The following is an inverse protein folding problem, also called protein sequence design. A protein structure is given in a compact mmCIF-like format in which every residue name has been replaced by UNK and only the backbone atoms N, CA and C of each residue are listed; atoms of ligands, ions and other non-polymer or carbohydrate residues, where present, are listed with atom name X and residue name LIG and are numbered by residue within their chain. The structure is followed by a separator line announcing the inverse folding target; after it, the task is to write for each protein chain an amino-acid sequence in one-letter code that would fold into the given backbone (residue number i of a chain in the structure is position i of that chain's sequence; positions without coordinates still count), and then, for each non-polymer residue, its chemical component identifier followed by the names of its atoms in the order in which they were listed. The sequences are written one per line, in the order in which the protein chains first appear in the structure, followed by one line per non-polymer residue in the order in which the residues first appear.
data_IF_144652570719
#
_entry.id   IF_144652570719
#
_cell.length_a   1.000
_cell.length_b   1.000
_cell.length_c   1.000
_cell.angle_alpha   90.00
_cell.angle_beta   90.00
_cell.angle_gamma   90.00
#
_symmetry.space_group_name_H-M   'P 1'
#
loop_
_entity.id
_entity.type
_entity.pdbx_description
1 polymer ?
#
# COMPACT_ATOMS: atom_id res chain seq x y z
N UNK A 1 95.36 -95.10 104.87
CA UNK A 1 95.29 -93.10 104.42
C UNK A 1 95.67 -92.09 105.37
N UNK A 2 96.67 -91.72 105.02
CA UNK A 2 97.08 -90.27 105.79
C UNK A 2 96.70 -89.54 105.05
N UNK A 3 96.18 -88.67 105.44
CA UNK A 3 95.25 -87.20 104.66
C UNK A 3 96.49 -86.28 105.35
N UNK A 4 97.07 -85.85 104.24
CA UNK A 4 97.88 -85.11 104.83
C UNK A 4 97.44 -83.55 104.70
N UNK A 5 97.63 -82.93 105.96
CA UNK A 5 97.01 -81.68 106.84
C UNK A 5 97.66 -80.56 105.46
N UNK A 6 97.12 -79.51 105.64
CA UNK A 6 97.32 -78.80 104.24
C UNK A 6 98.45 -77.78 104.78
N UNK A 7 99.16 -77.27 104.17
CA UNK A 7 100.29 -76.53 104.45
C UNK A 7 99.67 -75.27 104.41
N UNK A 8 100.46 -74.20 105.62
CA UNK A 8 100.44 -72.64 105.34
C UNK A 8 100.18 -71.88 103.91
N UNK A 9 100.88 -72.48 103.06
CA UNK A 9 101.11 -72.10 101.61
C UNK A 9 99.84 -72.52 100.76
N UNK A 10 99.41 -73.53 101.02
CA UNK A 10 97.66 -74.30 100.21
C UNK A 10 97.12 -73.24 100.71
N UNK A 11 96.51 -72.78 102.24
CA UNK A 11 96.12 -72.17 103.05
C UNK A 11 96.36 -70.26 102.51
N UNK A 12 97.51 -70.17 101.98
CA UNK A 12 97.54 -68.77 101.23
C UNK A 12 96.99 -68.85 99.79
N UNK A 13 97.37 -69.75 99.43
CA UNK A 13 96.73 -69.78 98.23
C UNK A 13 95.10 -69.61 97.61
N UNK A 14 94.30 -70.80 98.64
CA UNK A 14 93.44 -71.17 98.54
C UNK A 14 92.56 -69.43 99.12
N UNK A 15 93.05 -68.85 99.54
CA UNK A 15 92.56 -67.55 100.37
C UNK A 15 92.78 -66.52 99.12
N UNK A 16 94.35 -66.78 98.05
CA UNK A 16 93.95 -65.97 97.19
C UNK A 16 93.18 -65.52 96.08
N UNK A 17 93.16 -66.95 95.67
CA UNK A 17 92.01 -67.69 94.92
C UNK A 17 90.21 -67.03 95.03
N UNK A 18 90.20 -67.14 96.61
CA UNK A 18 88.70 -67.07 97.36
C UNK A 18 88.43 -65.82 96.91
N UNK A 19 90.00 -64.80 97.05
CA UNK A 19 89.96 -63.32 97.18
C UNK A 19 89.41 -63.02 95.51
N UNK A 20 90.36 -63.51 94.60
CA UNK A 20 90.01 -63.33 93.14
C UNK A 20 89.01 -63.73 92.60
N UNK A 21 88.34 -64.89 93.49
CA UNK A 21 86.76 -65.48 92.71
C UNK A 21 85.85 -64.25 93.35
N UNK A 22 85.99 -63.67 94.42
CA UNK A 22 84.85 -62.98 95.29
C UNK A 22 85.28 -61.48 93.94
N UNK A 23 86.10 -60.88 94.06
CA UNK A 23 86.29 -60.40 92.84
C UNK A 23 85.54 -60.57 91.55
N UNK A 24 86.04 -61.21 90.71
CA UNK A 24 85.86 -61.44 89.53
C UNK A 24 84.10 -61.97 89.55
N UNK A 25 83.19 -62.43 90.62
CA UNK A 25 82.11 -62.50 91.23
C UNK A 25 81.78 -60.82 91.16
N UNK A 26 82.25 -60.32 91.99
CA UNK A 26 81.56 -59.17 92.28
C UNK A 26 81.17 -57.98 90.82
N UNK A 27 82.36 -58.30 90.04
CA UNK A 27 82.63 -57.80 88.44
C UNK A 27 81.74 -58.15 87.78
N UNK A 28 80.99 -59.50 87.56
CA UNK A 28 80.22 -60.26 86.97
C UNK A 28 78.65 -60.05 87.36
N UNK A 29 78.51 -59.25 88.46
CA UNK A 29 77.24 -58.98 89.08
C UNK A 29 77.08 -57.60 88.74
N UNK A 30 78.26 -56.77 88.65
CA UNK A 30 78.21 -55.38 88.24
C UNK A 30 77.60 -55.48 86.54
N UNK A 31 78.60 -56.01 85.70
CA UNK A 31 78.42 -56.64 84.19
C UNK A 31 76.80 -56.66 84.05
N UNK A 32 76.13 -57.82 84.81
CA UNK A 32 75.15 -58.37 84.59
C UNK A 32 74.38 -57.43 84.88
N UNK A 33 74.17 -56.25 85.77
CA UNK A 33 73.20 -55.42 86.26
C UNK A 33 73.26 -54.56 84.90
N UNK A 34 74.54 -53.88 84.33
CA UNK A 34 74.46 -53.10 83.57
C UNK A 34 73.94 -53.39 82.04
N UNK A 35 74.07 -54.84 81.80
CA UNK A 35 73.28 -55.63 80.82
C UNK A 35 71.78 -55.90 80.86
N UNK A 36 71.42 -56.02 81.92
CA UNK A 36 70.01 -56.06 82.60
C UNK A 36 69.35 -54.42 82.00
N UNK A 37 69.84 -53.51 82.78
CA UNK A 37 69.63 -52.21 82.56
C UNK A 37 69.47 -51.62 81.11
N UNK A 38 69.94 -52.07 80.38
CA UNK A 38 70.80 -51.93 78.80
C UNK A 38 69.37 -52.54 78.05
N UNK A 39 69.30 -54.07 78.60
CA UNK A 39 68.21 -54.47 77.54
C UNK A 39 66.76 -53.85 77.96
N UNK A 40 66.66 -53.67 79.84
CA UNK A 40 65.64 -52.80 80.01
C UNK A 40 64.96 -51.67 78.95
N UNK A 41 66.46 -50.39 78.68
CA UNK A 41 66.19 -49.70 77.77
C UNK A 41 66.13 -49.63 76.51
N UNK A 42 66.43 -50.75 75.87
CA UNK A 42 66.19 -51.00 74.50
C UNK A 42 64.63 -51.52 74.43
N UNK A 43 63.98 -52.28 75.38
CA UNK A 43 62.89 -52.77 75.41
C UNK A 43 61.95 -51.05 75.60
N UNK A 44 62.09 -50.27 76.24
CA UNK A 44 61.48 -49.25 75.83
C UNK A 44 61.36 -48.20 75.12
N UNK A 45 62.23 -48.54 74.80
CA UNK A 45 62.43 -47.76 73.40
C UNK A 45 62.38 -48.36 72.08
N UNK A 46 62.45 -49.47 71.75
CA UNK A 46 62.17 -50.13 70.47
C UNK A 46 60.68 -50.55 69.62
N UNK A 47 60.79 -50.40 68.70
CA UNK A 47 59.56 -50.23 67.65
C UNK A 47 59.37 -52.19 67.90
N UNK A 48 58.24 -52.11 68.94
CA UNK A 48 58.16 -54.04 69.50
C UNK A 48 57.11 -54.44 68.81
N UNK A 49 56.79 -55.67 68.05
CA UNK A 49 55.85 -56.43 67.67
C UNK A 49 54.73 -56.52 68.68
N UNK A 50 53.85 -56.14 68.09
CA UNK A 50 52.14 -56.37 69.09
C UNK A 50 51.49 -57.48 68.39
N UNK A 51 51.67 -58.54 68.93
CA UNK A 51 50.84 -59.86 68.78
C UNK A 51 49.62 -59.88 68.46
N UNK A 52 48.71 -58.91 69.15
CA UNK A 52 47.00 -58.86 68.86
C UNK A 52 47.16 -58.18 67.48
N UNK A 53 47.77 -56.72 67.31
CA UNK A 53 47.46 -56.26 66.39
C UNK A 53 48.22 -56.60 65.21
N UNK A 54 49.36 -57.74 65.27
CA UNK A 54 50.04 -58.22 63.98
C UNK A 54 50.50 -57.28 63.28
N UNK A 55 51.40 -56.25 63.71
CA UNK A 55 52.20 -55.11 63.28
C UNK A 55 53.59 -54.42 64.50
N UNK A 56 54.13 -54.17 64.15
CA UNK A 56 54.95 -53.14 64.83
C UNK A 56 54.45 -52.06 65.42
N UNK A 57 54.36 -51.77 66.97
CA UNK A 57 54.00 -50.45 67.66
C UNK A 57 55.09 -49.48 67.59
N UNK A 58 54.84 -48.52 66.89
CA UNK A 58 55.12 -46.72 67.47
C UNK A 58 54.37 -45.82 68.58
N UNK A 59 53.90 -46.95 69.76
CA UNK A 59 53.46 -46.04 70.93
C UNK A 59 54.84 -46.32 71.46
N UNK A 60 54.67 -45.16 72.25
CA UNK A 60 56.15 -44.79 73.53
C UNK A 60 55.83 -44.17 74.69
N UNK A 61 56.31 -45.04 75.86
CA UNK A 61 55.90 -43.89 76.85
C UNK A 61 54.19 -44.08 77.48
N UNK A 62 53.65 -42.58 77.64
CA UNK A 62 52.46 -42.90 77.46
C UNK A 62 51.48 -42.78 76.71
N UNK A 63 52.22 -42.65 75.14
CA UNK A 63 51.59 -42.30 74.18
C UNK A 63 50.94 -43.83 73.42
N UNK A 64 49.82 -43.78 73.14
CA UNK A 64 49.30 -44.90 71.97
C UNK A 64 49.80 -44.67 71.38
N UNK A 65 50.16 -43.33 70.59
CA UNK A 65 50.96 -43.60 69.12
C UNK A 65 51.72 -42.57 69.00
N UNK A 66 53.11 -42.77 68.11
CA UNK A 66 53.95 -41.48 67.56
C UNK A 66 54.52 -41.51 66.08
N UNK A 67 54.90 -40.43 65.62
CA UNK A 67 55.34 -40.51 64.68
C UNK A 67 56.22 -41.18 64.02
N UNK A 68 56.88 -41.42 62.63
CA UNK A 68 58.04 -42.35 62.39
C UNK A 68 58.08 -40.98 61.69
N UNK A 69 59.16 -40.30 61.23
CA UNK A 69 60.32 -39.71 60.60
C UNK A 69 61.27 -39.99 60.07
N UNK A 70 61.98 -39.16 59.09
CA UNK A 70 62.83 -39.48 57.94
C UNK A 70 62.43 -40.59 57.17
N UNK A 71 61.21 -40.78 57.22
CA UNK A 71 61.09 -41.81 56.08
C UNK A 71 61.44 -41.24 54.67
N UNK A 72 62.53 -42.22 53.80
CA UNK A 72 62.85 -41.45 52.57
C UNK A 72 61.26 -41.58 51.55
N UNK A 73 61.20 -41.05 50.42
CA UNK A 73 60.69 -41.25 49.78
C UNK A 73 60.29 -42.45 48.99
N UNK A 74 58.78 -42.93 49.03
CA UNK A 74 58.33 -44.49 48.85
C UNK A 74 58.94 -44.94 47.44
N UNK A 75 59.55 -45.65 46.63
CA UNK A 75 59.39 -45.75 45.59
C UNK A 75 58.01 -46.61 45.37
N UNK A 76 57.40 -45.82 44.13
CA UNK A 76 55.66 -45.83 43.77
C UNK A 76 55.47 -46.73 42.47
N UNK A 77 56.05 -47.70 42.68
CA UNK A 77 55.34 -48.61 41.96
C UNK A 77 54.38 -49.65 42.10
N UNK A 78 53.56 -50.41 41.37
CA UNK A 78 52.23 -51.16 41.30
C UNK A 78 52.27 -51.88 42.43
N UNK A 79 53.77 -52.38 42.90
CA UNK A 79 54.02 -53.72 43.92
C UNK A 79 54.65 -53.41 44.89
N UNK A 80 55.11 -51.64 45.26
CA UNK A 80 55.47 -51.35 46.56
C UNK A 80 54.79 -51.73 47.78
N UNK A 81 55.80 -51.76 48.71
CA UNK A 81 55.38 -52.21 50.13
C UNK A 81 56.37 -51.05 50.91
N UNK A 82 56.68 -50.26 50.48
CA UNK A 82 57.18 -49.22 51.01
C UNK A 82 56.19 -48.29 51.70
N UNK A 83 56.72 -47.05 52.69
CA UNK A 83 55.41 -46.67 53.80
C UNK A 83 56.17 -45.29 52.74
N UNK A 84 55.12 -44.80 52.49
CA UNK A 84 54.69 -43.28 51.75
C UNK A 84 55.03 -41.95 52.89
N UNK A 85 55.03 -41.41 52.70
CA UNK A 85 55.89 -39.76 53.79
C UNK A 85 55.08 -38.90 53.03
N UNK A 86 55.32 -37.94 54.14
CA UNK A 86 54.13 -36.79 53.81
C UNK A 86 54.37 -35.80 52.48
N UNK A 87 55.28 -35.62 52.00
CA UNK A 87 56.12 -34.68 50.81
C UNK A 87 55.17 -35.85 49.68
N UNK A 88 55.20 -36.81 49.53
CA UNK A 88 54.48 -38.10 48.51
C UNK A 88 53.15 -37.69 48.13
N UNK A 89 52.44 -37.84 49.81
CA UNK A 89 51.17 -37.97 49.72
C UNK A 89 50.36 -36.13 49.45
N UNK A 90 51.48 -34.70 49.87
CA UNK A 90 51.22 -34.10 49.63
C UNK A 90 51.19 -33.60 47.87
N UNK A 91 52.07 -34.26 47.31
CA UNK A 91 52.25 -33.93 45.73
C UNK A 91 50.82 -34.29 44.96
N UNK A 92 50.76 -35.41 45.93
CA UNK A 92 49.17 -35.88 45.04
C UNK A 92 47.49 -35.19 45.35
N UNK A 93 47.72 -34.99 46.64
CA UNK A 93 46.88 -34.09 47.31
C UNK A 93 46.74 -32.60 46.47
N UNK A 94 48.22 -32.23 46.62
CA UNK A 94 48.08 -30.45 45.39
C UNK A 94 47.54 -31.00 43.97
N UNK A 95 47.96 -32.08 42.96
CA UNK A 95 47.11 -32.23 42.15
C UNK A 95 45.66 -32.96 42.04
N UNK A 96 44.97 -32.90 42.99
CA UNK A 96 44.18 -33.52 43.46
C UNK A 96 42.84 -31.87 43.62
N UNK A 97 43.62 -31.30 44.48
CA UNK A 97 43.31 -29.69 44.60
C UNK A 97 43.02 -28.92 43.40
N UNK A 98 43.87 -29.04 42.36
CA UNK A 98 44.25 -28.45 40.71
C UNK A 98 42.80 -29.23 39.98
N UNK A 99 42.68 -30.15 40.47
CA UNK A 99 41.88 -31.03 39.08
C UNK A 99 40.20 -30.73 40.09
N UNK A 100 40.00 -30.19 41.01
CA UNK A 100 38.98 -30.20 41.52
C UNK A 100 38.44 -28.07 41.41
N UNK A 101 39.76 -27.74 41.37
CA UNK A 101 39.59 -26.33 40.85
C UNK A 101 39.14 -26.00 39.18
N UNK A 102 39.88 -26.84 38.41
CA UNK A 102 39.40 -27.19 37.30
C UNK A 102 38.32 -27.40 36.50
N UNK A 103 38.00 -28.81 37.38
CA UNK A 103 36.04 -28.91 37.50
C UNK A 103 35.39 -27.74 37.76
N UNK A 104 35.35 -27.16 38.78
CA UNK A 104 34.55 -26.00 39.00
C UNK A 104 34.86 -25.11 38.36
N UNK A 105 35.93 -24.29 37.43
CA UNK A 105 35.77 -23.67 36.59
C UNK A 105 35.32 -24.27 35.61
N UNK A 106 35.64 -25.77 35.06
CA UNK A 106 34.37 -26.08 33.90
C UNK A 106 32.75 -26.19 34.36
N UNK A 107 32.48 -26.39 35.33
CA UNK A 107 30.85 -26.11 35.76
C UNK A 107 30.85 -24.99 35.67
N UNK A 108 31.32 -24.08 36.07
CA UNK A 108 30.88 -22.83 35.79
C UNK A 108 31.07 -22.08 34.27
N UNK A 109 31.78 -22.27 33.13
CA UNK A 109 32.07 -22.22 32.06
C UNK A 109 30.81 -22.81 31.15
N UNK A 110 30.37 -23.83 31.79
CA UNK A 110 29.56 -25.06 30.75
C UNK A 110 27.51 -24.25 31.52
N UNK A 111 27.70 -23.68 32.54
CA UNK A 111 26.64 -22.79 33.04
C UNK A 111 26.31 -21.40 32.14
N UNK A 112 27.67 -21.18 32.21
CA UNK A 112 27.43 -19.78 31.12
C UNK A 112 27.09 -20.31 29.57
N UNK A 113 27.68 -21.17 29.05
CA UNK A 113 27.20 -21.50 27.84
C UNK A 113 25.97 -21.95 27.69
N UNK A 114 25.07 -22.51 28.76
CA UNK A 114 24.09 -22.85 28.55
C UNK A 114 23.19 -21.56 28.67
N UNK A 115 23.15 -20.36 29.35
CA UNK A 115 23.09 -19.32 29.51
C UNK A 115 22.47 -18.64 27.63
N UNK A 116 23.90 -18.96 27.61
CA UNK A 116 24.34 -17.94 26.09
C UNK A 116 23.43 -18.94 24.71
N UNK A 117 23.80 -19.94 25.00
CA UNK A 117 23.03 -20.80 23.95
C UNK A 117 21.15 -20.45 24.07
N UNK A 118 20.46 -20.52 25.52
CA UNK A 118 19.29 -20.13 25.64
C UNK A 118 19.04 -18.66 24.97
N UNK A 119 19.64 -17.96 25.68
CA UNK A 119 19.14 -16.53 24.92
C UNK A 119 19.63 -16.64 23.46
N UNK A 120 20.73 -16.82 22.50
CA UNK A 120 20.54 -17.26 21.16
C UNK A 120 19.05 -18.05 20.56
N UNK A 121 18.53 -19.00 21.52
CA UNK A 121 17.90 -19.96 20.82
C UNK A 121 16.58 -18.71 20.65
N UNK A 122 16.27 -18.07 21.50
CA UNK A 122 15.49 -17.06 22.12
C UNK A 122 15.20 -16.01 20.81
N UNK A 123 16.30 -15.45 20.62
CA UNK A 123 16.85 -14.44 19.83
C UNK A 123 16.73 -15.33 18.21
N UNK A 124 17.30 -15.99 17.90
CA UNK A 124 16.52 -16.91 16.86
C UNK A 124 15.09 -16.85 16.19
N UNK A 125 14.41 -17.41 17.63
CA UNK A 125 12.52 -17.85 17.23
C UNK A 125 12.23 -16.51 17.39
N UNK A 126 12.31 -15.39 17.86
CA UNK A 126 12.39 -14.03 17.44
C UNK A 126 12.17 -13.18 16.19
N UNK A 127 13.15 -13.57 15.97
CA UNK A 127 14.03 -13.28 14.58
C UNK A 127 13.11 -14.16 13.26
N UNK A 128 12.95 -15.23 13.67
CA UNK A 128 11.96 -16.45 13.07
C UNK A 128 10.63 -15.70 13.04
N UNK A 129 10.15 -15.52 14.20
CA UNK A 129 8.51 -14.77 14.22
C UNK A 129 8.38 -13.17 13.33
N UNK A 130 9.60 -12.37 13.33
CA UNK A 130 9.27 -11.19 13.18
C UNK A 130 9.93 -10.93 11.49
N UNK A 131 10.50 -11.95 10.73
CA UNK A 131 10.44 -11.62 9.37
C UNK A 131 9.56 -12.01 8.69
N UNK A 132 9.82 -11.20 7.38
CA UNK A 132 9.07 -11.45 5.69
C UNK A 132 9.37 -13.16 5.32
N UNK A 133 9.06 -14.18 5.51
CA UNK A 133 9.09 -15.63 5.81
C UNK A 133 8.88 -16.18 3.98
N UNK A 134 9.58 -16.94 3.35
CA UNK A 134 9.18 -17.75 2.66
C UNK A 134 8.44 -18.71 2.57
N UNK A 135 7.04 -18.42 2.24
CA UNK A 135 6.16 -18.94 2.47
C UNK A 135 6.14 -20.51 1.01
N UNK A 136 6.56 -21.67 1.49
CA UNK A 136 6.95 -22.36 0.71
C UNK A 136 6.00 -23.67 -0.02
N UNK A 137 4.83 -23.08 0.50
CA UNK A 137 3.20 -23.94 0.18
C UNK A 137 2.45 -22.97 -1.02
N UNK A 138 2.98 -21.56 -0.75
CA UNK A 138 2.33 -20.93 -1.97
C UNK A 138 3.23 -19.99 -2.30
N UNK A 139 4.76 -20.23 -2.76
CA UNK A 139 5.79 -20.31 -3.08
C UNK A 139 6.17 -18.41 -2.81
N UNK A 140 5.72 -18.08 -1.99
CA UNK A 140 6.14 -16.48 -2.10
C UNK A 140 6.76 -16.02 -0.70
N UNK A 141 7.37 -15.17 -0.74
CA UNK A 141 7.19 -14.18 1.02
C UNK A 141 6.28 -13.87 1.66
N UNK A 142 5.96 -14.09 2.35
CA UNK A 142 4.48 -13.67 3.62
C UNK A 142 4.99 -12.53 4.25
N UNK A 143 4.00 -11.60 4.12
CA UNK A 143 3.98 -9.97 4.97
C UNK A 143 2.69 -10.77 6.57
N UNK A 144 2.56 -12.02 6.68
CA UNK A 144 1.71 -12.55 7.52
C UNK A 144 2.52 -12.25 9.06
N UNK A 145 2.09 -11.45 10.24
CA UNK A 145 2.45 -11.49 10.97
C UNK A 145 1.41 -11.68 12.30
N UNK A 146 1.49 -12.28 13.47
CA UNK A 146 0.72 -12.79 14.78
C UNK A 146 -0.28 -13.40 14.27
N UNK A 147 -1.35 -12.68 14.50
CA UNK A 147 -3.07 -13.55 14.15
C UNK A 147 -3.13 -13.04 12.63
N UNK A 148 -2.62 -12.15 12.51
CA UNK A 148 -2.67 -11.17 10.66
C UNK A 148 -2.44 -11.97 9.46
N UNK A 149 -3.03 -12.12 8.88
CA UNK A 149 -2.94 -12.91 7.26
C UNK A 149 -2.35 -12.48 6.41
N UNK A 150 -2.14 -11.21 6.24
CA UNK A 150 -1.36 -10.18 5.60
C UNK A 150 -1.47 -8.91 6.66
N UNK A 151 -0.34 -8.11 6.35
CA UNK A 151 0.38 -6.60 7.44
C UNK A 151 1.00 -5.74 5.72
N UNK A 152 0.86 -4.89 6.46
CA UNK A 152 1.33 -3.36 5.66
C UNK A 152 2.96 -3.64 5.48
N UNK A 153 3.37 -3.46 4.29
CA UNK A 153 4.41 -3.02 4.34
C UNK A 153 4.48 -1.57 3.86
N UNK A 154 5.64 -0.58 4.51
CA UNK A 154 5.70 0.74 4.50
C UNK A 154 6.94 1.22 4.72
N UNK A 155 7.44 2.16 4.45
CA UNK A 155 8.78 3.06 3.94
C UNK A 155 9.51 2.29 2.67
N UNK A 156 8.16 1.63 1.62
CA UNK A 156 8.86 1.60 0.48
C UNK A 156 9.03 2.80 -0.22
N UNK A 157 10.22 2.28 -0.51
CA UNK A 157 10.74 3.56 -1.77
C UNK A 157 10.51 3.39 -3.03
N UNK A 158 9.94 4.62 -3.68
CA UNK A 158 9.94 4.89 -5.19
C UNK A 158 10.39 3.75 -5.68
N UNK A 159 9.61 2.93 -6.20
CA UNK A 159 10.45 1.96 -7.46
C UNK A 159 11.00 2.40 -8.46
N UNK A 160 11.68 2.12 -9.18
CA UNK A 160 11.72 1.97 -10.41
C UNK A 160 10.66 2.13 -11.46
N UNK A 161 10.03 3.00 -12.75
CA UNK A 161 9.22 2.60 -13.23
C UNK A 161 9.69 2.75 -14.64
N UNK A 162 10.12 1.64 -15.18
CA UNK A 162 10.61 1.26 -16.24
C UNK A 162 10.48 -0.03 -17.00
N UNK A 163 10.23 -0.22 -18.24
CA UNK A 163 10.16 -1.05 -18.73
C UNK A 163 10.98 -2.91 -17.99
N UNK A 164 10.35 -3.40 -17.32
CA UNK A 164 10.82 -4.59 -16.85
C UNK A 164 11.36 -4.36 -15.26
N UNK A 165 10.95 -3.66 -14.99
CA UNK A 165 11.20 -2.95 -13.03
C UNK A 165 10.55 -4.59 -12.51
N UNK A 166 11.38 -4.48 -11.32
CA UNK A 166 10.71 -5.52 -10.29
C UNK A 166 10.56 -4.90 -9.08
N UNK A 167 10.81 -3.70 -8.79
CA UNK A 167 10.77 -2.72 -7.69
C UNK A 167 8.90 -2.84 -7.50
N UNK A 168 8.85 -2.79 -5.71
CA UNK A 168 7.35 -2.65 -5.26
C UNK A 168 7.34 -1.30 -5.62
N UNK A 169 6.23 -0.72 -6.03
CA UNK A 169 5.65 0.40 -5.98
C UNK A 169 4.71 1.19 -4.67
N UNK A 170 5.21 2.01 -4.29
CA UNK A 170 4.16 2.80 -2.87
C UNK A 170 3.04 3.32 -3.73
N UNK A 171 2.67 3.82 -2.32
CA UNK A 171 1.26 4.89 -2.56
C UNK A 171 1.59 6.03 -3.27
N UNK A 172 1.88 7.04 -2.92
CA UNK A 172 2.73 7.95 -3.84
C UNK A 172 2.84 7.75 -5.31
N UNK A 173 3.44 7.01 -6.00
CA UNK A 173 3.21 6.16 -7.51
C UNK A 173 1.87 6.16 -8.10
N UNK A 174 1.14 5.29 -6.89
CA UNK A 174 -0.05 4.75 -7.82
C UNK A 174 -1.50 5.89 -7.43
N UNK A 175 -0.57 6.93 -6.67
CA UNK A 175 -1.68 8.39 -6.54
C UNK A 175 -1.36 8.97 -7.51
N UNK A 176 -0.51 9.45 -8.07
CA UNK A 176 0.04 10.41 -8.95
C UNK A 176 -0.75 9.66 -10.59
N UNK A 177 -0.73 8.49 -10.59
CA UNK A 177 -1.43 7.98 -11.87
C UNK A 177 -3.07 7.94 -11.67
N UNK A 178 -3.84 7.89 -10.38
CA UNK A 178 -4.77 7.78 -10.45
C UNK A 178 -5.21 9.28 -10.11
N UNK A 179 -4.79 10.05 -9.95
CA UNK A 179 -4.83 11.92 -10.32
C UNK A 179 -5.03 11.87 -11.86
N UNK A 180 -3.96 11.50 -12.29
CA UNK A 180 -4.41 11.54 -13.96
C UNK A 180 -5.51 10.86 -14.56
N UNK A 181 -5.83 10.04 -14.09
CA UNK A 181 -6.98 8.87 -13.89
C UNK A 181 -8.35 9.61 -13.96
N UNK A 182 -8.00 10.43 -13.13
CA UNK A 182 -9.22 11.62 -12.29
C UNK A 182 -9.62 12.76 -13.40
N UNK A 183 -8.51 13.32 -13.66
CA UNK A 183 -8.61 14.45 -14.57
C UNK A 183 -8.84 14.07 -15.88
N UNK A 184 -8.47 13.06 -16.90
CA UNK A 184 -9.15 12.31 -17.66
C UNK A 184 -10.48 12.04 -17.78
N UNK A 185 -11.18 11.85 -16.73
CA UNK A 185 -12.43 11.18 -16.44
C UNK A 185 -13.24 12.86 -16.56
N UNK A 186 -12.37 13.75 -15.99
CA UNK A 186 -13.46 15.25 -15.49
C UNK A 186 -13.40 15.64 -17.02
N UNK A 187 -12.52 15.48 -18.28
CA UNK A 187 -11.90 15.94 -19.11
C UNK A 187 -13.05 15.19 -20.43
N UNK A 188 -13.01 14.14 -20.26
CA UNK A 188 -14.29 13.08 -20.89
C UNK A 188 -16.02 13.97 -20.48
N UNK A 189 -15.75 14.20 -20.07
CA UNK A 189 -17.79 14.59 -19.11
C UNK A 189 -17.71 15.73 -19.55
N UNK A 190 -16.59 16.85 -19.33
CA UNK A 190 -16.81 18.26 -20.28
C UNK A 190 -16.52 18.22 -22.08
N UNK A 191 -15.93 17.52 -22.40
CA UNK A 191 -16.26 16.65 -23.88
C UNK A 191 -17.44 16.69 -24.44
N UNK A 192 -17.93 15.61 -23.62
CA UNK A 192 -19.72 14.91 -23.70
C UNK A 192 -20.68 15.85 -23.64
N UNK A 193 -20.26 17.00 -22.34
CA UNK A 193 -21.15 18.05 -22.59
C UNK A 193 -21.50 19.07 -23.65
N UNK A 194 -20.19 18.98 -24.17
CA UNK A 194 -19.84 19.96 -25.19
C UNK A 194 -20.33 19.39 -26.49
N UNK A 195 -20.30 18.54 -26.68
CA UNK A 195 -21.09 17.44 -28.02
C UNK A 195 -22.32 17.74 -28.04
N UNK A 196 -23.32 17.53 -26.78
CA UNK A 196 -24.03 17.45 -26.36
C UNK A 196 -24.33 18.72 -26.47
N UNK A 197 -23.98 20.02 -26.33
CA UNK A 197 -24.28 21.41 -26.57
C UNK A 197 -24.28 22.11 -28.14
N UNK A 198 -23.50 21.28 -28.86
CA UNK A 198 -23.08 21.30 -30.30
C UNK A 198 -24.29 20.70 -30.94
N UNK A 199 -24.91 19.33 -30.79
CA UNK A 199 -25.76 18.43 -31.05
C UNK A 199 -27.18 19.65 -31.05
N UNK A 200 -27.61 20.03 -29.87
CA UNK A 200 -28.64 21.01 -29.63
C UNK A 200 -28.91 22.02 -30.57
N UNK A 201 -27.23 22.50 -30.77
CA UNK A 201 -27.31 23.91 -31.64
C UNK A 201 -27.11 23.20 -33.26
N UNK A 202 -26.64 22.17 -33.44
CA UNK A 202 -26.99 21.99 -34.77
C UNK A 202 -28.25 21.32 -35.23
N UNK A 203 -29.03 20.97 -34.16
CA UNK A 203 -30.30 20.65 -34.60
C UNK A 203 -31.22 21.91 -34.47
N UNK A 204 -31.00 22.56 -33.63
CA UNK A 204 -31.59 23.99 -34.03
C UNK A 204 -31.82 24.84 -34.74
N UNK A 205 -30.35 25.37 -35.22
CA UNK A 205 -29.93 25.42 -36.98
C UNK A 205 -30.48 24.25 -37.78
N UNK A 206 -30.64 23.53 -37.64
CA UNK A 206 -31.61 22.74 -38.43
C UNK A 206 -32.95 22.93 -38.67
N UNK A 207 -33.29 23.06 -37.51
CA UNK A 207 -34.69 23.54 -37.44
C UNK A 207 -35.43 24.78 -38.39
N UNK A 208 -34.84 25.90 -37.83
CA UNK A 208 -34.78 27.72 -38.13
C UNK A 208 -34.64 27.62 -39.37
N UNK A 209 -33.87 27.13 -40.22
CA UNK A 209 -32.77 27.47 -41.20
C UNK A 209 -33.99 27.73 -42.61
N UNK A 210 -33.98 28.07 -43.70
CA UNK A 210 -34.48 27.86 -44.93
C UNK A 210 -33.60 26.76 -45.41
N UNK A 211 -34.22 25.66 -45.45
CA UNK A 211 -33.59 24.33 -46.14
C UNK A 211 -33.79 23.86 -47.69
N UNK A 212 -32.65 23.69 -47.82
CA UNK A 212 -33.07 22.85 -49.09
C UNK A 212 -34.01 21.88 -49.09
N UNK A 213 -35.15 21.48 -49.82
CA UNK A 213 -36.47 20.19 -50.26
C UNK A 213 -35.85 20.19 -51.73
N UNK A 214 -35.07 18.61 -51.08
CA UNK A 214 -34.71 18.56 -52.68
C UNK A 214 -35.48 17.58 -53.45
N UNK A 215 -36.76 16.95 -52.70
CA UNK A 215 -37.50 16.38 -53.72
C UNK A 215 -38.88 17.56 -54.28
N UNK A 216 -38.52 18.75 -54.03
CA UNK A 216 -39.50 20.24 -54.42
C UNK A 216 -38.20 21.08 -55.05
N UNK A 217 -37.12 20.53 -55.38
CA UNK A 217 -35.93 21.31 -55.86
C UNK A 217 -35.80 22.52 -55.21
N UNK A 218 -36.67 23.33 -54.03
CA UNK A 218 -36.42 25.08 -53.43
C UNK A 218 -35.94 24.98 -52.25
N UNK A 219 -35.52 26.38 -52.05
CA UNK A 219 -35.51 26.27 -50.80
C UNK A 219 -36.88 26.67 -49.71
N UNK A 220 -37.26 25.97 -49.07
CA UNK A 220 -38.62 26.32 -48.09
C UNK A 220 -38.47 26.39 -47.05
N UNK A 221 -39.31 27.70 -46.75
CA UNK A 221 -39.68 28.24 -45.82
C UNK A 221 -40.94 27.40 -44.61
N UNK A 222 -41.41 26.66 -44.75
CA UNK A 222 -41.86 25.56 -43.36
C UNK A 222 -41.01 25.24 -42.49
N UNK A 223 -41.86 25.80 -41.40
CA UNK A 223 -41.37 25.57 -40.39
C UNK A 223 -42.46 24.68 -38.70
N UNK A 224 -41.58 24.11 -38.18
CA UNK A 224 -42.51 23.15 -37.43
C UNK A 224 -43.96 22.50 -37.73
N UNK A 225 -44.72 22.20 -37.47
CA UNK A 225 -46.05 21.25 -37.46
C UNK A 225 -46.80 21.91 -39.10
N UNK A 226 -46.65 22.61 -39.36
CA UNK A 226 -47.83 23.03 -40.65
C UNK A 226 -46.91 24.49 -41.54
N UNK A 227 -47.05 23.74 -42.85
CA UNK A 227 -47.02 25.27 -43.90
C UNK A 227 -46.15 26.60 -43.88
N UNK A 228 -46.14 26.45 -45.22
CA UNK A 228 -45.08 28.18 -45.93
C UNK A 228 -45.31 28.93 -44.48
N UNK A 229 -43.83 29.53 -43.94
CA UNK A 229 -44.00 30.74 -43.29
C UNK A 229 -43.63 31.74 -44.03
N UNK A 230 -44.38 32.95 -43.21
CA UNK A 230 -43.57 34.25 -43.97
C UNK A 230 -42.31 34.79 -43.84
N UNK A 231 -41.68 34.82 -45.24
CA UNK A 231 -40.64 35.71 -45.00
C UNK A 231 -40.58 37.17 -44.92
N UNK A 232 -40.26 37.50 -43.51
CA UNK A 232 -40.16 39.00 -43.39
C UNK A 232 -39.03 39.70 -43.46
N UNK A 233 -39.15 40.99 -43.04
CA UNK A 233 -37.59 42.20 -43.15
C UNK A 233 -36.98 42.50 -44.24
N UNK A 234 -37.28 41.63 -45.58
CA UNK A 234 -37.29 41.77 -46.49
C UNK A 234 -37.13 43.45 -47.10
N UNK A 235 -35.77 43.85 -46.97
CA UNK A 235 -35.40 44.93 -47.93
C UNK A 235 -36.05 45.22 -49.36
N UNK A 236 -36.46 46.12 -49.66
CA UNK A 236 -37.12 46.80 -50.88
C UNK A 236 -35.97 45.94 -52.37
N UNK A 237 -36.59 44.56 -53.18
CA UNK A 237 -36.13 44.26 -54.11
C UNK A 237 -35.86 45.33 -54.78
N UNK A 238 -34.92 44.72 -55.82
CA UNK A 238 -34.47 46.09 -57.10
C UNK A 238 -35.57 45.23 -58.17
N UNK A 239 -36.58 46.39 -58.85
CA UNK A 239 -37.54 45.93 -59.64
C UNK A 239 -36.84 46.14 -61.18
N UNK A 240 -36.06 45.35 -61.97
CA UNK A 240 -35.77 45.54 -63.07
C UNK A 240 -36.25 43.83 -64.01
N UNK A 241 -35.89 43.71 -65.30
CA UNK A 241 -35.91 42.70 -66.50
C UNK A 241 -35.54 41.41 -66.02
N UNK A 242 -34.38 41.48 -65.03
CA UNK A 242 -33.16 40.63 -64.74
C UNK A 242 -33.03 40.39 -63.27
N UNK A 243 -33.79 40.92 -62.25
CA UNK A 243 -33.78 40.79 -60.76
C UNK A 243 -33.99 39.46 -60.14
N UNK A 244 -33.19 39.17 -59.70
CA UNK A 244 -33.53 38.07 -58.73
C UNK A 244 -33.80 38.16 -56.97
N UNK A 245 -34.29 39.73 -57.07
CA UNK A 245 -34.41 39.91 -55.78
C UNK A 245 -35.77 39.25 -55.15
N UNK A 246 -35.92 38.85 -54.10
CA UNK A 246 -37.62 39.01 -53.69
C UNK A 246 -37.87 40.39 -53.33
N UNK A 247 -39.14 40.61 -53.97
CA UNK A 247 -39.80 42.02 -53.66
C UNK A 247 -40.84 41.83 -52.09
N UNK A 248 -40.73 42.90 -51.51
CA UNK A 248 -41.94 42.86 -49.99
C UNK A 248 -43.23 43.61 -50.53
N UNK A 249 -44.28 42.94 -49.79
CA UNK A 249 -45.03 44.16 -49.73
C UNK A 249 -45.63 45.35 -49.92
N UNK A 250 -44.41 45.82 -49.48
CA UNK A 250 -44.72 48.02 -49.70
C UNK A 250 -44.65 48.00 -51.35
N UNK A 251 -43.50 46.87 -51.89
CA UNK A 251 -43.90 47.69 -53.33
C UNK A 251 -44.63 46.92 -53.84
N UNK A 252 -45.36 45.90 -53.53
CA UNK A 252 -46.23 45.32 -54.81
C UNK A 252 -47.79 46.07 -53.92
N UNK A 253 -47.74 47.01 -52.86
CA UNK A 253 -48.68 47.59 -52.47
C UNK A 253 -48.75 48.83 -52.88
N UNK A 254 -47.78 49.27 -53.56
CA UNK A 254 -47.55 50.90 -54.17
C UNK A 254 -47.78 51.00 -55.62
N UNK A 255 -47.34 49.81 -56.34
CA UNK A 255 -47.96 49.28 -57.92
C UNK A 255 -49.20 49.51 -57.71
N UNK A 256 -49.96 48.89 -56.81
CA UNK A 256 -51.65 48.34 -56.80
C UNK A 256 -52.26 49.84 -56.59
N UNK A 257 -51.49 50.80 -55.47
CA UNK A 257 -52.09 51.91 -55.38
C UNK A 257 -51.92 52.99 -56.63
N UNK A 258 -50.88 52.74 -56.94
CA UNK A 258 -50.73 53.67 -58.73
C UNK A 258 -51.62 53.05 -59.53
N UNK A 259 -51.84 52.39 -59.51
CA UNK A 259 -52.80 51.41 -60.38
C UNK A 259 -54.72 51.77 -60.04
N UNK A 260 -55.07 51.78 -58.52
CA UNK A 260 -55.79 52.58 -58.38
C UNK A 260 -56.31 53.73 -58.53
N UNK A 261 -54.96 54.62 -58.35
CA UNK A 261 -55.15 55.98 -58.71
C UNK A 261 -55.32 56.15 -60.20
N UNK A 262 -54.63 55.41 -61.05
CA UNK A 262 -54.97 55.84 -62.48
C UNK A 262 -56.27 55.35 -62.79
N UNK A 263 -56.52 53.98 -62.52
CA UNK A 263 -58.22 53.92 -62.90
C UNK A 263 -59.07 55.46 -62.09
N UNK A 264 -59.32 56.22 -60.85
CA UNK A 264 -59.79 57.18 -60.68
C UNK A 264 -60.94 56.76 -60.13
N UNK A 265 -62.25 57.51 -59.87
CA UNK A 265 -63.63 57.16 -59.71
C UNK A 265 -63.81 55.93 -58.48
N UNK A 266 -63.12 56.46 -57.14
CA UNK A 266 -62.98 55.89 -56.30
C UNK A 266 -62.38 54.36 -55.95
N UNK A 267 -61.84 54.32 -56.68
CA UNK A 267 -61.00 53.05 -56.58
C UNK A 267 -59.77 53.03 -55.29
N UNK A 268 -59.70 52.15 -54.84
CA UNK A 268 -58.58 52.09 -53.55
C UNK A 268 -58.00 50.93 -54.08
N UNK A 269 -56.77 50.67 -52.81
CA UNK A 269 -56.26 49.29 -51.88
C UNK A 269 -56.40 49.54 -50.85
N UNK A 270 -56.95 48.16 -49.82
CA UNK A 270 -57.65 49.04 -48.29
C UNK A 270 -56.56 48.45 -47.78
N UNK A 271 -56.32 48.19 -46.24
CA UNK A 271 -54.83 47.83 -45.41
C UNK A 271 -54.61 46.82 -45.09
N UNK A 272 -55.80 45.72 -46.08
CA UNK A 272 -55.09 44.30 -46.05
C UNK A 272 -54.78 43.85 -47.27
N UNK A 273 -54.14 45.16 -48.08
CA UNK A 273 -53.83 44.65 -50.07
C UNK A 273 -54.90 44.49 -50.19
N UNK A 274 -56.54 44.63 -50.34
CA UNK A 274 -57.66 44.38 -51.00
C UNK A 274 -57.72 45.66 -52.04
N UNK A 275 -57.96 44.96 -53.01
CA UNK A 275 -58.01 46.40 -54.17
C UNK A 275 -59.50 46.43 -54.26
N UNK A 276 -59.98 47.50 -54.25
CA UNK A 276 -61.27 47.89 -54.86
C UNK A 276 -61.50 48.95 -56.29
N UNK A 277 -62.15 47.90 -56.97
CA UNK A 277 -62.21 48.46 -58.53
C UNK A 277 -62.94 50.22 -58.45
N UNK A 278 -62.65 50.94 -59.72
CA UNK A 278 -63.58 51.77 -59.93
C UNK A 278 -64.80 51.95 -59.98
N UNK A 279 -65.73 52.96 -59.14
CA UNK A 279 -66.74 53.25 -59.57
C UNK A 279 -67.16 54.51 -60.33
N UNK A 280 -67.49 54.76 -61.51
CA UNK A 280 -68.10 55.56 -62.12
C UNK A 280 -69.39 55.94 -62.39
N UNK A 281 -69.81 56.90 -62.70
CA UNK A 281 -71.93 57.26 -62.33
C UNK A 281 -71.49 57.53 -63.61
N UNK A 282 -72.75 57.28 -64.51
CA UNK A 282 -73.26 58.15 -65.84
C UNK A 282 -74.73 57.78 -65.60
N UNK A 283 -75.46 59.77 -65.11
CA UNK A 283 -76.76 59.98 -64.86
C UNK A 283 -77.14 59.12 -63.73
N UNK A 284 -77.88 58.40 -63.32
CA UNK A 284 -78.09 57.70 -61.97
C UNK A 284 -77.85 56.38 -61.97
N UNK A 285 -76.68 55.78 -63.15
CA UNK A 285 -76.60 54.48 -62.88
C UNK A 285 -74.97 54.52 -62.40
N UNK A 286 -74.80 53.62 -61.82
CA UNK A 286 -73.40 52.52 -61.48
C UNK A 286 -72.69 52.20 -61.91
N UNK A 287 -71.93 52.58 -62.67
CA UNK A 287 -71.19 51.42 -63.35
C UNK A 287 -69.63 51.08 -62.64
N UNK A 288 -69.04 49.82 -62.32
CA UNK A 288 -67.66 49.34 -61.57
C UNK A 288 -66.62 48.84 -62.75
N UNK A 289 -66.63 48.85 -64.11
CA UNK A 289 -65.62 49.11 -64.96
C UNK A 289 -65.70 49.90 -65.96
N UNK A 290 -64.12 50.19 -66.36
CA UNK A 290 -63.97 50.95 -67.46
C UNK A 290 -64.49 50.75 -68.82
N UNK A 291 -64.64 49.91 -69.37
CA UNK A 291 -65.24 49.45 -70.63
C UNK A 291 -66.04 48.82 -70.54
N UNK A 292 -67.32 49.01 -69.30
CA UNK A 292 -68.96 49.50 -69.30
C UNK A 292 -68.70 50.85 -69.23
N UNK A 293 -67.90 51.65 -68.38
CA UNK A 293 -67.99 53.29 -68.44
C UNK A 293 -68.17 53.60 -70.24
N UNK A 294 -67.19 53.34 -70.88
CA UNK A 294 -66.64 53.85 -72.33
C UNK A 294 -68.49 53.01 -73.03
N UNK A 295 -68.70 51.91 -72.68
CA UNK A 295 -69.90 51.58 -73.73
C UNK A 295 -71.39 52.14 -73.26
N UNK A 296 -71.63 52.85 -72.18
CA UNK A 296 -72.65 53.92 -71.58
C UNK A 296 -72.38 55.15 -71.93
N UNK A 297 -70.97 55.43 -72.13
CA UNK A 297 -71.21 57.40 -72.20
C UNK A 297 -71.14 57.37 -73.36
N UNK A 298 -71.14 56.37 -74.66
CA UNK A 298 -71.59 56.73 -76.26
C UNK A 298 -72.81 56.98 -76.39
N UNK A 299 -74.35 56.00 -75.70
CA UNK A 299 -75.29 56.25 -75.96
C UNK A 299 -76.10 58.13 -75.18
N UNK A 300 -75.10 57.95 -74.46
CA UNK A 300 -75.58 59.56 -73.79
C UNK A 300 -74.89 60.40 -74.05
N UNK A 301 -74.27 60.08 -74.77
CA UNK A 301 -73.39 61.42 -75.69
C UNK A 301 -74.21 61.86 -76.62
N UNK A 302 -74.71 60.42 -77.55
CA UNK A 302 -75.30 60.52 -78.73
C UNK A 302 -76.94 60.84 -78.44
N UNK A 303 -77.14 60.83 -77.14
CA UNK A 303 -78.70 61.34 -76.74
C UNK A 303 -78.07 62.79 -76.73
N UNK A 304 -77.23 63.34 -76.10
CA UNK A 304 -76.69 65.10 -76.31
C UNK A 304 -76.97 65.81 -77.22
N UNK A 305 -75.88 65.03 -77.84
CA UNK A 305 -75.69 65.61 -79.52
C UNK A 305 -77.05 65.94 -79.69
N UNK A 306 -78.10 64.55 -80.53
CA UNK A 306 -79.66 64.80 -80.80
C UNK A 306 -80.10 66.50 -80.18
N UNK A 307 -80.19 66.43 -78.37
CA UNK A 307 -80.55 67.27 -77.62
C UNK A 307 -80.08 68.71 -78.24
N UNK A 308 -78.75 69.03 -78.82
CA UNK A 308 -78.10 70.07 -78.95
C UNK A 308 -78.29 70.34 -80.27
N UNK A 309 -78.28 69.10 -81.63
CA UNK A 309 -78.25 69.76 -83.01
C UNK A 309 -79.69 69.96 -83.50
N UNK A 310 -81.25 69.48 -82.80
CA UNK A 310 -82.88 69.07 -82.86
C UNK A 310 -83.15 69.94 -82.55
N UNK A 311 -82.85 70.63 -81.17
CA UNK A 311 -83.76 71.41 -80.23
C UNK A 311 -85.21 71.13 -80.27
N UNK A 312 -84.83 69.64 -79.74
CA UNK A 312 -86.28 68.55 -79.27
C UNK A 312 -86.30 68.93 -77.64
N UNK A 313 -87.99 69.27 -77.19
CA UNK A 313 -88.07 69.34 -75.98
C UNK A 313 -87.44 68.17 -75.04
N UNK A 314 -86.96 67.92 -73.73
CA UNK A 314 -87.46 66.82 -73.27
C UNK A 314 -88.19 65.50 -73.37
N UNK A 315 -88.13 64.67 -74.00
CA UNK A 315 -88.78 63.68 -74.05
C UNK A 315 -88.68 62.67 -72.66
N UNK A 316 -89.14 62.80 -71.48
CA UNK A 316 -89.27 61.65 -70.79
C UNK A 316 -89.64 60.25 -71.00
N UNK A 317 -89.12 59.59 -70.93
CA UNK A 317 -89.38 58.28 -71.05
C UNK A 317 -88.20 57.13 -70.76
N UNK A 318 -87.97 56.45 -69.89
CA UNK A 318 -88.04 55.26 -69.10
C UNK A 318 -87.67 54.18 -70.22
N UNK A 319 -86.59 53.96 -70.05
CA UNK A 319 -85.71 52.96 -70.14
C UNK A 319 -85.49 52.38 -69.06
N UNK A 320 -86.04 50.87 -69.75
CA UNK A 320 -85.77 49.81 -68.30
C UNK A 320 -84.58 49.06 -67.85
N UNK A 321 -84.97 48.68 -66.26
CA UNK A 321 -83.47 48.50 -65.79
C UNK A 321 -84.04 46.92 -66.16
N UNK A 322 -83.14 46.26 -67.50
CA UNK A 322 -83.25 44.99 -67.56
C UNK A 322 -81.81 45.04 -66.46
N UNK A 323 -82.26 44.07 -64.89
CA UNK A 323 -81.29 43.52 -64.50
C UNK A 323 -80.38 42.81 -65.53
N UNK A 324 -79.44 42.80 -65.90
CA UNK A 324 -78.19 41.99 -66.56
C UNK A 324 -76.98 41.36 -65.11
N UNK A 325 -77.72 40.38 -64.61
CA UNK A 325 -76.68 39.47 -63.79
C UNK A 325 -75.95 39.26 -64.77
N UNK A 326 -74.36 39.67 -64.19
CA UNK A 326 -73.61 38.74 -64.78
C UNK A 326 -72.66 38.83 -63.57
N UNK A 327 -73.38 37.07 -63.10
CA UNK A 327 -72.15 36.47 -62.33
C UNK A 327 -71.36 35.74 -62.69
N UNK A 328 -70.11 36.18 -61.70
CA UNK A 328 -68.81 34.76 -61.94
C UNK A 328 -67.68 35.54 -62.85
N UNK A 329 -66.25 34.96 -62.22
CA UNK A 329 -65.81 34.18 -61.43
C UNK A 329 -64.56 34.95 -60.83
#
# INVERSE_FOLDING_TARGET
MTMSKPTPANIATNTSNIATNTANIATNTTNITNLTDSVGDLQADALLWNETKKAFSAAHGQDTTSKITNVKDADLTADSTDAVNGSQLKTTNDAVATNTTNIANNTSNIATNTTNISNLTETVTNLGEDALKWDKDNGVFTAAHGTETTSKITNVKDGDLTTGSTDAVNGSQLKTTNDAVATNTTNIATNTTNISNLTETVTNLGEDALKWDKDNGVFTAAHGNNTASKITNILDGTVTATSSDAINGSQLYDLSSNIATYFGGNASVNTDGVFTGPTYKIGETIIITSAMHWLRLTPHLARLSAMLCFGMPPQVNSVPNTVLMVTQA
#
